data_IF_694187206441
#
_entry.id   IF_694187206441
#
_cell.length_a   1.000
_cell.length_b   1.000
_cell.length_c   1.000
_cell.angle_alpha   90.00
_cell.angle_beta   90.00
_cell.angle_gamma   90.00
#
_symmetry.space_group_name_H-M   'P 1'
#
loop_
_entity.id
_entity.type
_entity.pdbx_description
1 polymer ?
#
# COMPACT_ATOMS: atom_id res chain seq x y z
N UNK A 1 29.11 15.52 5.99
CA UNK A 1 27.86 15.14 5.16
C UNK A 1 27.35 14.29 6.19
N UNK A 2 26.18 14.99 7.05
CA UNK A 2 25.07 14.43 7.53
C UNK A 2 24.02 13.79 6.58
N UNK A 3 24.05 12.43 6.46
CA UNK A 3 23.25 12.10 5.50
C UNK A 3 22.18 11.90 6.16
N UNK A 4 21.20 12.83 6.19
CA UNK A 4 19.82 12.97 6.99
C UNK A 4 19.09 11.60 6.18
N UNK A 5 19.05 10.01 7.20
CA UNK A 5 18.10 8.94 6.30
C UNK A 5 17.15 9.33 6.74
N UNK A 6 16.46 9.76 5.77
CA UNK A 6 14.73 9.60 5.95
C UNK A 6 14.37 8.67 6.27
N UNK A 7 13.58 7.68 7.71
CA UNK A 7 13.33 6.82 8.15
C UNK A 7 12.68 6.15 7.14
N UNK A 8 12.58 4.99 6.61
CA UNK A 8 11.32 4.11 5.40
C UNK A 8 9.83 4.52 6.21
N UNK A 9 9.84 5.67 5.68
CA UNK A 9 8.03 5.57 5.51
C UNK A 9 6.90 4.33 6.51
N UNK A 10 7.85 3.52 6.67
CA UNK A 10 7.06 2.15 6.98
C UNK A 10 6.84 1.90 8.48
N UNK A 11 8.52 2.41 9.16
CA UNK A 11 8.60 2.10 10.42
C UNK A 11 7.98 2.89 11.27
N UNK A 12 7.38 4.21 11.30
CA UNK A 12 6.69 4.65 12.10
C UNK A 12 5.15 3.95 12.54
N UNK A 13 4.98 3.06 14.06
CA UNK A 13 3.64 2.93 14.08
C UNK A 13 2.41 3.62 13.87
N UNK A 14 2.76 5.19 14.21
CA UNK A 14 2.12 6.41 14.06
C UNK A 14 2.18 7.36 12.79
N UNK A 15 2.98 6.76 11.85
CA UNK A 15 3.13 7.48 10.38
C UNK A 15 1.66 7.50 9.83
N UNK A 16 1.67 8.93 9.33
CA UNK A 16 0.42 8.95 8.46
C UNK A 16 0.01 8.19 7.01
N UNK A 17 0.65 6.96 6.82
CA UNK A 17 1.15 6.36 5.64
C UNK A 17 0.90 5.19 6.53
N UNK A 18 1.20 4.62 7.86
CA UNK A 18 1.59 3.47 8.03
C UNK A 18 0.19 2.48 7.89
N UNK A 19 -1.26 2.96 7.94
CA UNK A 19 -1.98 2.22 7.64
C UNK A 19 -2.04 1.53 6.36
N UNK A 20 -2.23 2.52 4.97
CA UNK A 20 -1.89 2.16 3.78
C UNK A 20 -0.74 1.36 3.58
N UNK A 21 0.08 1.63 3.62
CA UNK A 21 1.37 0.95 4.10
C UNK A 21 1.35 -0.63 3.93
N UNK A 22 0.31 -0.77 5.57
CA UNK A 22 0.35 -2.15 6.07
C UNK A 22 -0.62 -2.66 5.51
N UNK A 23 -1.16 -2.17 4.84
CA UNK A 23 -3.05 -2.81 3.76
C UNK A 23 -2.29 -3.21 3.02
N UNK A 24 -1.58 -2.22 2.27
CA UNK A 24 -0.56 -3.01 0.90
C UNK A 24 -0.21 -4.42 1.05
N UNK A 25 1.27 -4.21 2.58
CA UNK A 25 2.12 -5.46 2.35
C UNK A 25 0.92 -6.54 2.65
N UNK A 26 -0.31 -6.46 3.36
CA UNK A 26 -1.32 -7.37 3.55
C UNK A 26 -2.10 -7.83 2.37
N UNK A 27 -2.43 -6.84 1.10
CA UNK A 27 -2.69 -7.19 0.12
C UNK A 27 -1.62 -7.80 -0.79
N UNK A 28 -0.45 -7.40 -0.81
CA UNK A 28 0.75 -8.45 -1.38
C UNK A 28 0.96 -9.76 -1.28
N UNK A 29 0.94 -9.96 0.57
CA UNK A 29 0.86 -11.59 0.79
C UNK A 29 -0.46 -12.21 0.48
N UNK A 30 -1.67 -11.96 0.65
CA UNK A 30 -3.14 -12.77 0.21
C UNK A 30 -2.32 -13.00 -1.67
N UNK A 31 -2.14 -11.75 -2.53
CA UNK A 31 -1.90 -12.03 -3.64
C UNK A 31 -0.77 -13.21 -3.55
N UNK A 32 0.40 -13.36 -2.95
CA UNK A 32 1.11 -14.11 -3.02
C UNK A 32 0.56 -15.37 -2.55
N UNK A 33 -0.22 -15.67 -1.59
CA UNK A 33 -1.12 -16.85 -1.03
C UNK A 33 -2.13 -17.18 -2.15
N UNK A 34 -2.68 -16.48 -3.08
CA UNK A 34 -3.26 -17.05 -3.98
C UNK A 34 -2.77 -17.54 -5.24
N UNK A 35 -1.54 -16.92 -5.61
CA UNK A 35 -0.53 -17.17 -6.89
C UNK A 35 0.20 -19.04 -6.26
N UNK A 36 0.37 -19.16 -5.20
CA UNK A 36 0.72 -20.38 -4.97
C UNK A 36 -0.43 -21.28 -4.63
N UNK A 37 -1.31 -20.76 -3.93
CA UNK A 37 -2.59 -21.80 -4.32
C UNK A 37 -3.01 -21.96 -5.90
N UNK A 38 -2.87 -20.91 -6.56
CA UNK A 38 -2.68 -21.31 -7.81
C UNK A 38 -1.38 -22.47 -8.85
N UNK A 39 -0.35 -22.45 -8.56
CA UNK A 39 0.15 -23.27 -8.46
C UNK A 39 -0.59 -25.19 -7.92
N UNK A 40 -0.67 -25.00 -6.65
CA UNK A 40 -1.30 -26.50 -6.70
C UNK A 40 -2.66 -26.92 -6.76
N UNK A 41 -3.08 -26.11 -7.67
CA UNK A 41 -4.81 -26.85 -7.71
C UNK A 41 -4.72 -27.32 -9.36
N UNK A 42 -5.82 -28.37 -9.87
CA UNK A 42 -6.30 -28.70 -10.19
C UNK A 42 -7.34 -27.62 -11.80
N UNK A 43 -7.81 -26.91 -10.71
CA UNK A 43 -9.14 -26.04 -11.00
C UNK A 43 -8.27 -25.13 -11.51
N UNK A 44 -8.27 -24.48 -12.58
CA UNK A 44 -7.20 -23.92 -13.40
C UNK A 44 -7.84 -22.37 -13.12
N UNK A 45 -9.53 -22.50 -13.86
CA UNK A 45 -10.62 -21.29 -13.94
C UNK A 45 -10.76 -20.22 -12.71
N UNK A 46 -10.67 -21.20 -11.62
CA UNK A 46 -11.17 -20.40 -10.18
C UNK A 46 -9.89 -19.99 -9.60
N UNK A 47 -8.58 -20.39 -9.88
CA UNK A 47 -7.34 -19.85 -9.21
C UNK A 47 -7.55 -19.04 -10.17
N UNK A 48 -7.80 -18.76 -11.86
CA UNK A 48 -7.20 -17.56 -12.04
C UNK A 48 -7.85 -16.37 -11.90
N UNK A 49 -9.18 -16.57 -11.50
CA UNK A 49 -10.01 -15.89 -10.85
C UNK A 49 -9.73 -14.90 -9.65
N UNK A 50 -9.23 -15.87 -8.33
CA UNK A 50 -8.71 -15.34 -7.03
C UNK A 50 -7.55 -14.78 -7.35
N UNK A 51 -6.65 -14.84 -8.65
CA UNK A 51 -5.71 -14.28 -8.33
C UNK A 51 -5.74 -12.82 -9.15
N UNK A 52 -6.48 -12.68 -9.97
CA UNK A 52 -7.13 -11.57 -10.45
C UNK A 52 -7.98 -10.50 -9.62
N UNK A 53 -8.75 -11.21 -8.87
CA UNK A 53 -9.29 -10.58 -7.73
C UNK A 53 -8.76 -9.71 -6.43
N UNK A 54 -7.33 -10.52 -6.37
CA UNK A 54 -6.04 -10.30 -5.37
C UNK A 54 -5.06 -9.38 -5.92
N UNK A 55 -5.10 -9.44 -7.21
CA UNK A 55 -4.31 -8.16 -8.07
C UNK A 55 -5.07 -6.57 -8.25
N UNK A 56 -6.74 -6.70 -8.27
CA UNK A 56 -7.49 -5.82 -8.06
C UNK A 56 -6.85 -5.17 -6.60
N UNK A 57 -7.73 -6.03 -5.68
CA UNK A 57 -7.44 -5.99 -4.39
C UNK A 57 -5.88 -4.93 -3.96
N UNK A 58 -4.66 -5.62 -4.54
CA UNK A 58 -3.74 -4.91 -4.39
C UNK A 58 -3.49 -3.16 -4.85
N UNK A 59 -3.89 -3.32 -6.71
CA UNK A 59 -4.28 -1.66 -6.71
C UNK A 59 -5.01 -0.83 -6.31
N UNK A 60 -5.86 -1.22 -5.97
CA UNK A 60 -6.69 -0.11 -5.03
C UNK A 60 -6.03 0.04 -3.39
N UNK A 61 -5.16 -0.84 -3.21
CA UNK A 61 -4.41 -0.41 -1.82
C UNK A 61 -3.46 0.83 -2.65
N UNK A 62 -2.98 0.44 -3.80
CA UNK A 62 -1.45 1.54 -4.01
C UNK A 62 -2.25 2.61 -4.30
N UNK A 63 -3.21 2.81 -5.23
CA UNK A 63 -4.16 4.15 -5.54
C UNK A 63 -4.50 4.37 -3.84
N UNK A 64 -5.20 4.30 -2.79
CA UNK A 64 -5.27 4.48 -1.60
C UNK A 64 -3.91 5.35 -0.97
N UNK A 65 -2.87 4.91 -1.23
CA UNK A 65 -1.78 5.14 -0.77
C UNK A 65 -1.67 6.57 -1.83
N UNK A 66 -1.54 6.54 -2.53
CA UNK A 66 -0.96 7.59 -3.69
C UNK A 66 -2.14 9.19 -3.20
N UNK A 67 -3.47 8.85 -3.25
CA UNK A 67 -4.07 9.74 -2.19
C UNK A 67 -4.25 10.10 -1.22
N UNK A 68 -3.49 10.01 0.06
CA UNK A 68 -3.30 10.08 0.86
C UNK A 68 -1.82 10.74 0.68
N UNK A 69 -0.85 10.09 0.45
CA UNK A 69 0.04 11.12 -0.13
C UNK A 69 -0.25 12.75 -0.48
N UNK A 70 -1.43 12.26 -1.73
CA UNK A 70 -1.80 14.35 -2.33
C UNK A 70 -2.29 15.08 -0.94
N UNK A 71 -3.07 14.00 -0.03
CA UNK A 71 -3.55 14.68 1.03
C UNK A 71 -3.03 15.02 2.26
N UNK A 72 -1.99 14.85 2.06
CA UNK A 72 -0.67 14.97 3.09
C UNK A 72 -0.20 16.11 2.37
N UNK A 73 0.35 15.86 1.12
CA UNK A 73 1.24 16.95 1.11
C UNK A 73 -0.12 18.77 0.62
N UNK A 74 -1.47 18.35 -0.10
CA UNK A 74 -2.21 19.48 0.75
C UNK A 74 -2.14 20.35 2.25
N UNK A 75 -1.78 19.17 3.05
CA UNK A 75 -2.22 19.85 4.55
C UNK A 75 -1.00 20.50 4.84
N UNK A 76 0.28 20.11 3.96
CA UNK A 76 1.68 20.20 4.70
C UNK A 76 1.46 22.19 3.99
N UNK A 77 1.16 22.07 2.94
CA UNK A 77 1.08 23.20 1.72
C UNK A 77 0.34 24.32 2.93
N UNK A 78 -1.22 23.64 3.52
CA UNK A 78 -1.97 24.82 3.80
C UNK A 78 -1.67 24.94 5.35
N UNK A 79 -0.75 24.32 5.89
CA UNK A 79 0.11 24.44 7.07
C UNK A 79 1.51 25.74 6.89
N UNK A 80 1.78 25.92 6.16
CA UNK A 80 2.74 26.87 5.83
C UNK A 80 2.88 27.96 5.28
N UNK A 81 1.26 28.21 4.94
CA UNK A 81 1.11 29.42 4.49
C UNK A 81 -0.39 30.24 5.40
N UNK A 82 -0.27 29.43 6.58
CA UNK A 82 -1.04 30.14 7.78
C UNK A 82 0.10 31.18 8.75
N UNK A 83 -0.20 32.21 8.36
CA UNK A 83 0.21 33.34 9.15
C UNK A 83 0.13 32.68 10.42
N UNK A 84 1.41 33.49 11.34
CA UNK A 84 1.25 32.78 12.70
C UNK A 84 0.04 33.88 13.52
#
# INVERSE_FOLDING_TARGET
>A
MTKSYDPPLTVGLNGPLYRVDKAIKLAQKRLDTAMDAKRLHTSHSLANEVVKEAREALRKAEQARVLKIAELGAAAEKYRQRPA
#
